data_IF_976027204861
#
_entry.id   IF_976027204861
#
_cell.length_a   1.000
_cell.length_b   1.000
_cell.length_c   1.000
_cell.angle_alpha   90.00
_cell.angle_beta   90.00
_cell.angle_gamma   90.00
#
_symmetry.space_group_name_H-M   'P 1'
#
loop_
_entity.id
_entity.type
_entity.pdbx_description
1 polymer ?
#
# COMPACT_ATOMS: atom_id res chain seq x y z
N UNK A 1 5.36 18.27 7.45
CA UNK A 1 3.93 18.27 6.62
C UNK A 1 3.34 17.29 6.34
N UNK A 2 1.43 17.12 6.98
CA UNK A 2 1.04 16.29 6.52
C UNK A 2 0.08 16.37 5.74
N UNK A 3 0.30 15.70 4.65
CA UNK A 3 -0.78 15.32 3.64
C UNK A 3 -1.61 14.37 3.61
N UNK A 4 -2.93 14.00 3.44
CA UNK A 4 -4.19 13.40 3.60
C UNK A 4 -4.30 12.95 1.87
N UNK A 5 -4.09 11.57 1.83
CA UNK A 5 -4.99 11.11 0.57
C UNK A 5 -6.25 10.02 1.00
N UNK A 6 -7.05 10.41 0.34
CA UNK A 6 -8.45 9.67 0.69
C UNK A 6 -8.21 8.29 -1.07
N UNK A 7 -8.90 7.42 -0.71
CA UNK A 7 -8.89 6.63 -1.88
C UNK A 7 -10.22 5.75 -1.76
N UNK A 8 -10.51 5.81 -2.28
CA UNK A 8 -12.21 5.02 -2.19
C UNK A 8 -12.10 3.10 -2.84
N UNK A 9 -12.60 2.86 -2.42
CA UNK A 9 -12.67 1.16 -3.43
C UNK A 9 -14.35 1.18 -2.96
N UNK A 10 -15.21 0.54 -3.85
CA UNK A 10 -16.40 -0.22 -3.53
C UNK A 10 -16.54 -1.86 -3.56
N UNK A 11 -16.93 -2.27 -2.88
CA UNK A 11 -17.17 -3.54 -2.65
C UNK A 11 -18.20 -3.80 -3.30
N UNK A 12 -17.97 -3.76 -4.58
CA UNK A 12 -18.94 -4.00 -5.76
C UNK A 12 -19.39 -5.58 -6.19
N UNK A 13 -18.33 -6.06 -5.83
CA UNK A 13 -18.11 -7.76 -6.32
C UNK A 13 -18.47 -8.68 -4.99
N UNK A 14 -19.29 -9.57 -5.40
CA UNK A 14 -19.53 -10.71 -4.59
C UNK A 14 -18.18 -11.45 -4.20
N UNK A 15 -17.32 -11.22 -5.13
CA UNK A 15 -16.08 -12.24 -4.44
C UNK A 15 -15.07 -11.05 -3.70
N UNK A 16 -15.36 -10.09 -3.40
CA UNK A 16 -14.58 -9.14 -2.62
C UNK A 16 -15.08 -9.58 -1.04
N UNK A 17 -16.32 -9.90 -0.83
CA UNK A 17 -16.92 -10.47 0.42
C UNK A 17 -16.05 -11.65 1.17
N UNK A 18 -16.40 -11.51 2.31
CA UNK A 18 -16.37 -13.06 3.13
C UNK A 18 -17.58 -13.60 3.03
N UNK A 19 -17.77 -14.79 3.44
CA UNK A 19 -19.15 -15.73 3.04
C UNK A 19 -20.16 -14.89 4.73
N UNK A 20 -19.92 -13.61 5.03
CA UNK A 20 -20.54 -13.59 6.10
C UNK A 20 -20.66 -11.61 5.36
N UNK A 21 -20.54 -11.68 4.50
CA UNK A 21 -20.79 -10.71 3.78
C UNK A 21 -20.37 -9.70 4.08
N UNK A 22 -18.92 -9.50 4.54
CA UNK A 22 -17.98 -8.61 4.79
C UNK A 22 -17.04 -8.45 3.52
N UNK A 23 -16.56 -6.89 3.27
CA UNK A 23 -15.70 -6.82 2.61
C UNK A 23 -14.66 -7.68 2.69
N UNK A 24 -14.32 -8.67 2.07
CA UNK A 24 -12.83 -9.37 2.52
C UNK A 24 -11.55 -8.93 2.73
N UNK A 25 -10.93 -9.09 3.83
CA UNK A 25 -9.72 -8.45 4.38
C UNK A 25 -8.53 -8.06 3.30
N UNK A 26 -8.35 -9.10 2.43
CA UNK A 26 -7.46 -8.92 1.50
C UNK A 26 -7.52 -7.50 0.66
N UNK A 27 -8.51 -7.68 0.14
CA UNK A 27 -9.47 -6.41 0.05
C UNK A 27 -8.88 -4.82 0.23
N UNK A 28 -9.29 -5.11 1.61
CA UNK A 28 -8.92 -3.90 2.35
C UNK A 28 -7.48 -3.37 2.70
N UNK A 29 -6.78 -5.21 2.86
CA UNK A 29 -4.70 -4.80 2.35
C UNK A 29 -4.50 -4.30 1.29
N UNK A 30 -4.97 -4.52 0.11
CA UNK A 30 -4.75 -4.05 -1.15
C UNK A 30 -5.22 -2.54 -1.18
N UNK A 31 -6.03 -2.08 -0.53
CA UNK A 31 -6.26 -0.73 -0.72
C UNK A 31 -5.87 0.35 0.00
N UNK A 32 -5.05 -0.44 0.98
CA UNK A 32 -4.21 0.23 1.86
C UNK A 32 -2.69 0.14 1.52
N UNK A 33 -2.38 -0.77 0.78
CA UNK A 33 -0.87 -0.83 -0.01
C UNK A 33 -1.50 0.18 -0.91
N UNK A 34 -2.02 0.07 -1.96
CA UNK A 34 -2.03 1.21 -3.08
C UNK A 34 -2.49 2.74 -2.48
N UNK A 35 -2.75 3.03 -1.48
CA UNK A 35 -3.17 4.43 -0.87
C UNK A 35 -1.79 4.82 -0.57
N UNK A 36 -1.40 3.79 0.57
CA UNK A 36 0.31 4.04 1.33
C UNK A 36 1.33 4.02 -0.08
N UNK A 37 1.34 3.33 -0.94
CA UNK A 37 2.04 3.36 -2.21
C UNK A 37 2.16 4.47 -3.07
N UNK A 38 0.73 4.89 -3.00
CA UNK A 38 0.77 6.26 -3.72
C UNK A 38 1.22 7.54 -2.54
N UNK A 39 0.73 7.74 -1.93
CA UNK A 39 1.68 8.27 -0.96
C UNK A 39 3.49 8.70 -0.54
N UNK A 40 3.38 7.25 -0.85
CA UNK A 40 4.97 7.00 -1.15
C UNK A 40 6.01 7.64 -1.95
N UNK A 41 5.35 7.40 -3.18
CA UNK A 41 5.55 7.23 -4.48
C UNK A 41 5.71 9.26 -4.73
N UNK A 42 4.81 10.04 -3.78
CA UNK A 42 4.43 11.42 -4.00
C UNK A 42 5.70 11.91 -3.67
N UNK A 43 5.84 11.64 -2.48
CA UNK A 43 6.31 12.41 -0.86
C UNK A 43 8.22 12.01 -1.04
N UNK A 44 8.42 11.03 -1.78
CA UNK A 44 9.88 10.52 -1.66
C UNK A 44 10.45 11.17 -3.37
N UNK A 45 12.03 10.54 -2.86
CA UNK A 45 12.98 10.61 -4.02
C UNK A 45 12.65 9.65 -5.13
N UNK A 46 11.51 9.45 -5.25
CA UNK A 46 11.48 7.91 -6.58
C UNK A 46 10.55 8.70 -7.94
N UNK A 47 11.78 8.27 -8.77
CA UNK A 47 11.58 9.15 -9.95
C UNK A 47 11.54 8.03 -11.38
N UNK A 48 10.37 7.83 -11.80
CA UNK A 48 10.16 6.64 -13.08
C UNK A 48 11.16 6.80 -14.05
N UNK A 49 11.74 5.84 -14.48
CA UNK A 49 12.54 5.39 -14.81
C UNK A 49 13.98 5.22 -14.37
N UNK A 50 14.34 5.75 -12.73
CA UNK A 50 15.61 5.69 -12.26
C UNK A 50 15.36 4.56 -11.19
N UNK A 51 14.44 4.76 -10.35
CA UNK A 51 13.75 4.22 -9.68
C UNK A 51 12.51 3.64 -9.16
N UNK A 52 12.70 2.58 -8.46
CA UNK A 52 11.14 2.10 -8.52
C UNK A 52 10.55 2.02 -6.73
N UNK A 53 9.81 1.79 -6.25
CA UNK A 53 9.15 2.07 -4.61
C UNK A 53 8.82 0.40 -4.91
N UNK A 54 9.07 -0.41 -3.42
CA UNK A 54 8.76 -1.48 -3.03
C UNK A 54 8.09 -1.50 -1.37
N UNK A 55 7.24 -2.00 -1.79
CA UNK A 55 6.42 -2.18 -0.03
C UNK A 55 7.24 -2.85 0.84
N UNK A 56 8.09 -2.55 1.78
CA UNK A 56 8.94 -3.53 3.32
C UNK A 56 8.36 -3.83 3.80
N UNK A 57 7.10 -3.28 4.30
CA UNK A 57 5.81 -3.41 5.17
C UNK A 57 4.82 -3.28 5.56
N UNK A 58 3.92 -3.93 5.65
CA UNK A 58 3.07 -3.92 5.79
C UNK A 58 1.85 -4.53 6.81
N UNK A 59 1.52 -3.50 7.92
CA UNK A 59 0.70 -4.15 9.21
C UNK A 59 -0.78 -3.82 9.06
N UNK A 60 -1.24 -4.51 9.23
CA UNK A 60 -2.89 -4.01 9.12
C UNK A 60 -3.66 -4.74 10.28
N UNK A 61 -4.04 -3.54 11.15
CA UNK A 61 -5.18 -3.93 12.02
C UNK A 61 -6.40 -3.83 11.47
N UNK A 62 -7.02 -5.22 11.24
CA UNK A 62 -8.74 -5.26 11.30
C UNK A 62 -9.74 -4.69 12.63
N UNK A 63 -10.97 -3.67 12.29
CA UNK A 63 -11.05 -3.38 13.80
C UNK A 63 -12.49 -3.54 13.59
N UNK A 64 -13.23 -3.37 12.68
CA UNK A 64 -14.40 -3.78 12.62
C UNK A 64 -15.22 -3.93 11.42
N UNK A 65 -16.52 -4.22 10.96
CA UNK A 65 -17.07 -3.79 9.77
C UNK A 65 -17.53 -2.51 9.17
N UNK A 66 -17.44 -2.67 8.37
CA UNK A 66 -17.83 -1.61 7.28
C UNK A 66 -19.11 -1.08 7.38
N UNK A 67 -20.20 -0.52 7.45
CA UNK A 67 -21.22 0.38 7.54
C UNK A 67 -21.48 1.27 6.15
N UNK A 68 -22.19 0.79 5.36
CA UNK A 68 -22.66 1.26 3.99
C UNK A 68 -21.59 0.55 2.89
N UNK A 69 -21.85 1.01 1.64
CA UNK A 69 -21.37 0.18 0.45
C UNK A 69 -20.12 0.35 -0.24
N UNK A 70 -19.67 1.48 0.15
CA UNK A 70 -18.33 1.84 0.28
C UNK A 70 -16.85 2.39 1.27
N UNK A 71 -15.81 1.89 1.11
CA UNK A 71 -14.79 1.94 1.97
C UNK A 71 -13.57 3.31 1.77
N UNK A 72 -13.17 3.66 2.45
CA UNK A 72 -11.99 4.28 1.68
C UNK A 72 -11.00 4.63 2.72
N UNK A 73 -9.28 4.79 2.50
CA UNK A 73 -8.64 4.78 2.49
C UNK A 73 -7.70 6.07 2.63
N UNK A 74 -7.71 6.95 3.88
CA UNK A 74 -6.97 7.63 4.01
C UNK A 74 -5.33 7.47 4.17
N UNK A 75 -4.13 7.83 3.97
CA UNK A 75 -3.24 7.52 3.77
C UNK A 75 -2.55 8.96 4.43
N UNK A 76 -1.47 8.89 5.53
CA UNK A 76 -0.76 9.86 6.13
C UNK A 76 0.53 10.04 6.11
N UNK A 77 1.47 10.56 5.53
CA UNK A 77 3.06 10.37 5.74
C UNK A 77 3.43 10.70 7.05
N UNK A 78 4.21 9.95 7.50
CA UNK A 78 5.10 9.91 8.86
C UNK A 78 6.81 10.27 8.79
N UNK A 79 7.17 10.30 7.71
CA UNK A 79 8.60 10.10 7.33
C UNK A 79 8.52 9.92 5.86
N UNK A 80 9.51 10.79 5.34
CA UNK A 80 10.07 10.45 3.84
C UNK A 80 11.59 10.43 4.30
N UNK A 81 12.37 9.32 4.16
CA UNK A 81 13.53 9.50 4.28
C UNK A 81 14.41 9.21 3.17
N UNK A 82 15.43 8.99 2.74
CA UNK A 82 16.62 9.23 1.53
C UNK A 82 16.34 7.54 0.82
N UNK A 83 15.87 6.81 1.90
CA UNK A 83 15.33 5.10 1.28
C UNK A 83 14.12 4.54 2.09
N UNK A 84 13.75 5.15 2.71
CA UNK A 84 12.44 4.40 3.87
C UNK A 84 11.47 5.62 3.84
N UNK A 85 10.58 4.93 3.13
CA UNK A 85 8.73 6.39 3.68
C UNK A 85 8.47 5.48 4.44
N UNK A 86 7.67 5.94 5.78
CA UNK A 86 6.89 5.55 6.69
C UNK A 86 5.32 6.27 6.59
N UNK A 87 4.17 5.57 5.96
CA UNK A 87 3.05 5.97 5.89
C UNK A 87 1.94 5.15 7.14
N UNK A 88 1.39 6.11 7.78
CA UNK A 88 0.32 5.30 8.27
C UNK A 88 -1.16 5.13 7.65
N UNK A 89 -1.83 4.36 8.03
CA UNK A 89 -3.48 4.57 7.33
C UNK A 89 -4.66 4.14 8.09
N UNK A 90 -5.51 4.97 7.44
CA UNK A 90 -6.91 4.27 8.69
C UNK A 90 -7.90 3.86 7.29
N UNK A 91 -8.38 2.96 7.51
CA UNK A 91 -9.68 2.82 6.32
C UNK A 91 -11.01 3.06 7.11
N UNK A 92 -11.48 4.21 6.48
CA UNK A 92 -13.10 4.04 7.38
C UNK A 92 -14.42 4.03 6.47
N UNK A 93 -15.48 3.72 6.83
CA UNK A 93 -16.77 3.04 6.54
C UNK A 93 -17.26 4.77 5.80
N UNK A 94 -18.70 4.13 5.10
CA UNK A 94 -19.62 5.81 5.06
C UNK A 94 -19.85 6.52 6.38
N UNK A 95 -19.61 5.84 7.75
CA UNK A 95 -20.33 6.87 8.75
C UNK A 95 -18.95 7.30 9.46
N UNK A 96 -18.01 7.39 8.50
CA UNK A 96 -16.19 7.63 9.58
C UNK A 96 -16.48 6.20 10.37
N UNK A 97 -16.37 5.54 10.52
CA UNK A 97 -16.08 4.66 11.33
C UNK A 97 -14.77 3.85 10.97
N UNK A 98 -13.48 3.49 11.82
CA UNK A 98 -12.35 3.41 11.51
C UNK A 98 -12.60 1.60 11.44
N UNK A 99 -12.60 1.24 10.68
CA UNK A 99 -12.52 -0.70 9.90
C UNK A 99 -11.44 -0.87 10.23
N UNK A 100 -10.33 -0.32 9.84
CA UNK A 100 -9.08 -0.79 9.62
C UNK A 100 -8.03 0.24 10.18
N UNK A 101 -6.98 -0.35 10.36
CA UNK A 101 -5.64 0.71 10.71
C UNK A 101 -4.43 0.24 9.92
N UNK A 102 -3.76 0.91 9.88
CA UNK A 102 -2.38 -0.01 9.17
C UNK A 102 -1.05 1.42 9.54
N UNK A 103 0.16 0.67 9.86
CA UNK A 103 1.62 0.67 9.51
C UNK A 103 2.08 0.54 8.05
N UNK A 104 2.58 0.98 7.36
CA UNK A 104 3.46 0.41 5.84
C UNK A 104 4.45 1.54 6.02
N UNK A 105 5.70 0.36 5.59
CA UNK A 105 6.45 1.35 4.83
C UNK A 105 6.72 0.33 3.37
N UNK A 106 7.65 1.62 2.59
CA UNK A 106 8.25 1.04 1.82
C UNK A 106 9.95 1.77 1.63
N UNK A 107 10.35 1.56 0.26
CA UNK A 107 11.98 1.73 0.31
C UNK A 107 11.70 1.84 -1.18
N UNK A 108 12.69 3.03 -1.20
CA UNK A 108 13.10 3.66 -2.85
C UNK A 108 14.41 3.01 -3.71
N UNK A 109 14.10 1.87 -4.07
CA UNK A 109 15.02 1.28 -4.70
C UNK A 109 15.68 1.48 -6.42
N UNK A 110 16.83 1.57 -6.37
CA UNK A 110 16.81 1.89 -7.85
C UNK A 110 16.92 0.65 -9.12
N UNK A 111 16.16 0.98 -9.91
CA UNK A 111 16.39 0.09 -11.23
C UNK A 111 17.31 -0.62 -11.24
N UNK A 112 17.27 -1.94 -11.97
CA UNK A 112 18.61 -3.16 -12.11
C UNK A 112 18.01 -1.97 -14.10
N UNK A 113 19.94 -1.80 -13.77
CA UNK A 113 20.32 -2.23 -15.57
C UNK A 113 19.55 -3.89 -16.41
N UNK A 114 19.10 -3.44 -17.15
CA UNK A 114 18.64 -4.64 -17.95
C UNK A 114 19.41 -5.36 -18.94
N UNK A 115 20.75 -4.57 -19.54
CA UNK A 115 22.21 -5.02 -19.88
C UNK A 115 22.97 -5.34 -18.59
N UNK A 116 23.08 -4.81 -17.59
CA UNK A 116 23.37 -5.72 -16.52
C UNK A 116 22.57 -7.31 -16.29
N UNK A 117 21.53 -7.05 -16.03
CA UNK A 117 20.37 -7.94 -15.60
C UNK A 117 20.72 -9.56 -16.83
N UNK A 118 20.78 -8.99 -18.10
CA UNK A 118 20.99 -9.76 -19.42
C UNK A 118 22.68 -10.63 -19.11
N UNK A 119 23.57 -9.92 -18.77
CA UNK A 119 24.87 -10.51 -18.95
C UNK A 119 25.13 -11.32 -17.41
N UNK A 120 24.69 -11.01 -16.58
CA UNK A 120 24.71 -11.96 -15.39
C UNK A 120 23.08 -13.06 -15.66
N UNK A 121 22.69 -13.49 -16.89
CA UNK A 121 22.13 -14.68 -16.62
C UNK A 121 22.87 -16.04 -16.49
N UNK A 122 23.15 -15.61 -15.12
CA UNK A 122 24.24 -16.88 -14.66
C UNK A 122 23.24 -18.05 -14.03
N UNK A 123 23.82 -18.45 -13.74
CA UNK A 123 23.71 -20.15 -12.78
C UNK A 123 23.95 -20.38 -12.08
N UNK A 124 23.93 -18.77 -10.97
CA UNK A 124 23.64 -19.01 -9.55
C UNK A 124 21.98 -19.46 -9.10
N UNK A 125 22.09 -20.08 -8.41
CA UNK A 125 20.80 -20.32 -7.06
C UNK A 125 20.60 -18.80 -7.07
N UNK A 126 19.48 -18.29 -6.87
CA UNK A 126 19.17 -17.04 -5.75
C UNK A 126 19.31 -16.82 -4.69
N UNK A 127 19.89 -16.26 -4.36
CA UNK A 127 20.59 -16.02 -2.74
C UNK A 127 19.00 -15.87 -1.99
N UNK A 128 18.97 -16.47 -1.23
CA UNK A 128 17.78 -16.16 -0.89
C UNK A 128 17.91 -15.37 1.04
#
# INVERSE_FOLDING_TARGET
MRERRAKRARPERQEAFNQSGNLHGGAIATLIDVACGSMAARSSSFEPGRNTIVTADLHVRYLGRPKGDVVRAEARLLRAGRQLVVVECQVLDTLDNVIAAADFSAMVVPLRDPLRASGRADNRAPDL
#
